data_IF_945620727849
#
_entry.id   IF_945620727849
#
_cell.length_a   1.000
_cell.length_b   1.000
_cell.length_c   1.000
_cell.angle_alpha   90.00
_cell.angle_beta   90.00
_cell.angle_gamma   90.00
#
_symmetry.space_group_name_H-M   'P 1'
#
loop_
_entity.id
_entity.type
_entity.pdbx_description
1 polymer ?
#
# COMPACT_ATOMS: atom_id res chain seq x y z
N UNK A 1 -19.66 -8.18 2.99
CA UNK A 1 -21.27 -8.08 2.26
C UNK A 1 -22.06 -7.33 3.58
N UNK A 2 -22.52 -6.56 3.39
CA UNK A 2 -23.39 -6.04 4.51
C UNK A 2 -24.59 -6.48 4.20
N UNK A 3 -25.69 -6.81 4.75
CA UNK A 3 -27.25 -6.82 4.44
C UNK A 3 -28.29 -5.47 4.12
N UNK A 4 -27.86 -4.36 3.53
CA UNK A 4 -28.70 -3.53 3.56
C UNK A 4 -30.06 -3.23 2.73
N UNK A 5 -30.70 -3.21 3.80
CA UNK A 5 -32.29 -3.03 3.45
C UNK A 5 -32.80 -1.93 4.44
N UNK A 6 -33.57 -1.38 3.52
CA UNK A 6 -34.36 0.04 4.18
C UNK A 6 -35.36 -0.43 5.12
N UNK A 7 -35.39 -1.78 5.55
CA UNK A 7 -36.55 -2.29 6.26
C UNK A 7 -36.51 -2.11 7.78
N UNK A 8 -37.25 -1.34 8.30
CA UNK A 8 -37.27 -1.60 10.05
C UNK A 8 -37.24 -3.05 10.40
N UNK A 9 -36.84 -3.64 10.92
CA UNK A 9 -36.44 -4.83 11.74
C UNK A 9 -36.44 -4.59 13.09
N UNK A 10 -37.26 -5.60 13.06
CA UNK A 10 -37.58 -5.79 14.90
C UNK A 10 -35.84 -6.91 15.83
N UNK A 11 -35.28 -6.60 16.63
CA UNK A 11 -34.57 -7.81 16.81
C UNK A 11 -34.82 -8.47 18.41
N UNK A 12 -35.36 -9.06 18.37
CA UNK A 12 -35.62 -10.23 19.25
C UNK A 12 -34.41 -10.45 20.04
N UNK A 13 -34.85 -10.92 21.40
CA UNK A 13 -33.68 -11.06 22.56
C UNK A 13 -33.46 -12.30 22.39
N UNK A 14 -31.84 -12.31 21.82
CA UNK A 14 -31.32 -14.16 21.71
C UNK A 14 -30.85 -14.44 20.29
N UNK A 15 -31.31 -12.94 19.48
CA UNK A 15 -31.11 -13.15 18.15
C UNK A 15 -29.68 -12.43 17.62
N UNK A 16 -29.22 -13.65 16.96
CA UNK A 16 -27.77 -13.20 16.59
C UNK A 16 -27.68 -12.80 15.19
N UNK A 17 -27.57 -11.49 15.06
CA UNK A 17 -27.66 -10.56 13.70
C UNK A 17 -26.46 -10.85 12.95
N UNK A 18 -25.24 -11.59 13.90
CA UNK A 18 -23.98 -11.52 12.74
C UNK A 18 -22.66 -12.50 13.82
N UNK A 19 -22.39 -12.95 12.52
CA UNK A 19 -21.18 -14.56 12.89
C UNK A 19 -20.11 -13.78 12.25
N UNK A 20 -18.98 -13.56 13.35
CA UNK A 20 -17.19 -13.01 12.44
C UNK A 20 -16.83 -14.30 12.73
N UNK A 21 -16.08 -14.55 11.33
CA UNK A 21 -14.91 -15.36 11.54
C UNK A 21 -13.86 -14.32 11.90
N UNK A 22 -12.83 -14.96 11.94
CA UNK A 22 -11.34 -13.99 12.51
C UNK A 22 -10.47 -13.78 10.88
N UNK A 23 -10.39 -13.02 10.53
CA UNK A 23 -9.63 -12.66 9.31
C UNK A 23 -7.99 -13.46 9.30
N UNK A 24 -8.30 -14.30 8.59
CA UNK A 24 -7.19 -14.88 8.58
C UNK A 24 -5.77 -14.32 7.36
N UNK A 25 -6.25 -13.66 6.69
CA UNK A 25 -5.69 -13.06 5.98
C UNK A 25 -5.88 -11.39 5.68
N UNK A 26 -5.10 -10.64 5.32
CA UNK A 26 -5.73 -9.35 4.66
C UNK A 26 -4.39 -9.22 3.18
N UNK A 27 -4.83 -10.32 2.12
CA UNK A 27 -4.18 -10.07 0.87
C UNK A 27 -4.29 -8.74 0.17
N UNK A 28 -3.29 -7.84 0.79
CA UNK A 28 -2.81 -6.60 -0.18
C UNK A 28 -2.54 -7.71 -1.61
N UNK A 29 -3.55 -7.82 -2.24
CA UNK A 29 -2.99 -7.53 -3.60
C UNK A 29 -2.10 -6.69 -3.67
N UNK A 30 -0.64 -7.08 -3.31
CA UNK A 30 0.57 -6.58 -4.01
C UNK A 30 -0.01 -6.79 -6.15
N UNK A 31 -0.65 -5.85 -6.40
CA UNK A 31 -1.24 -5.85 -8.31
C UNK A 31 0.48 -5.26 -8.20
N UNK A 32 1.81 -6.16 -7.60
CA UNK A 32 3.09 -5.31 -8.48
C UNK A 32 2.47 -6.28 -10.13
N UNK A 33 1.98 -5.29 -10.96
CA UNK A 33 2.69 -6.05 -12.43
C UNK A 33 3.86 -5.69 -11.90
N UNK A 34 4.92 -6.67 -12.13
CA UNK A 34 6.17 -6.61 -11.64
C UNK A 34 6.72 -6.43 -13.48
N UNK A 35 6.82 -4.65 -13.69
CA UNK A 35 7.15 -4.23 -14.70
C UNK A 35 8.56 -4.43 -15.42
N UNK A 36 8.87 -5.01 -16.06
CA UNK A 36 9.62 -5.07 -16.73
C UNK A 36 10.75 -4.62 -16.41
N UNK A 37 11.94 -4.73 -16.24
CA UNK A 37 13.53 -4.37 -16.16
C UNK A 37 13.27 -3.22 -17.28
N UNK A 38 13.16 -3.77 -18.41
CA UNK A 38 13.01 -2.97 -19.76
C UNK A 38 11.55 -1.97 -20.01
N UNK A 39 11.07 -2.15 -19.13
CA UNK A 39 9.65 -0.81 -19.03
C UNK A 39 10.57 0.38 -18.32
N UNK A 40 10.84 0.01 -17.22
CA UNK A 40 11.75 1.23 -16.03
C UNK A 40 12.76 1.64 -17.29
N UNK A 41 13.84 0.72 -17.56
CA UNK A 41 15.08 1.93 -18.84
C UNK A 41 13.93 2.62 -19.92
N UNK A 42 12.79 2.38 -20.41
CA UNK A 42 12.40 3.29 -21.43
C UNK A 42 11.72 4.04 -20.84
N UNK A 43 11.21 4.37 -19.39
CA UNK A 43 10.16 5.05 -18.82
C UNK A 43 11.29 6.14 -18.45
N UNK A 44 12.13 6.10 -17.86
CA UNK A 44 13.69 6.66 -17.33
C UNK A 44 14.04 7.51 -18.56
N UNK A 45 14.24 6.56 -19.40
CA UNK A 45 15.22 7.29 -20.82
C UNK A 45 13.73 7.91 -21.58
N UNK A 46 12.91 8.09 -21.84
CA UNK A 46 12.01 8.33 -22.97
C UNK A 46 12.23 10.33 -23.02
N UNK A 47 12.51 10.62 -22.35
CA UNK A 47 12.04 11.98 -22.63
C UNK A 47 13.60 12.69 -21.75
N UNK A 48 14.42 12.02 -22.11
CA UNK A 48 15.86 12.49 -22.09
C UNK A 48 17.00 12.70 -23.03
N UNK A 49 18.22 13.78 -23.19
CA UNK A 49 18.55 13.89 -24.33
C UNK A 49 19.92 13.68 -23.87
N UNK A 50 20.18 12.51 -24.47
CA UNK A 50 20.88 11.84 -24.14
C UNK A 50 21.90 11.21 -25.45
N UNK A 51 22.92 11.03 -26.05
CA UNK A 51 23.53 10.19 -27.19
C UNK A 51 23.50 8.89 -27.10
N UNK A 52 23.43 8.38 -28.36
CA UNK A 52 23.88 6.87 -27.82
C UNK A 52 24.28 6.13 -26.98
N UNK A 53 25.82 6.28 -27.12
CA UNK A 53 26.48 5.94 -26.05
C UNK A 53 25.92 6.23 -24.49
N UNK A 54 25.57 7.27 -24.35
CA UNK A 54 25.14 7.78 -22.80
C UNK A 54 23.83 6.82 -22.57
N UNK A 55 22.81 6.71 -23.76
CA UNK A 55 21.61 6.15 -23.54
C UNK A 55 22.04 4.14 -23.05
N UNK A 56 23.29 3.73 -23.84
CA UNK A 56 23.38 2.38 -23.16
C UNK A 56 24.04 2.30 -22.19
N UNK A 57 24.72 3.59 -21.45
CA UNK A 57 25.94 3.40 -20.20
C UNK A 57 24.45 3.58 -19.60
N UNK A 58 23.66 4.71 -19.40
CA UNK A 58 22.63 5.08 -18.71
C UNK A 58 21.63 3.56 -18.54
N UNK A 59 21.39 2.57 -19.93
CA UNK A 59 20.74 1.59 -19.04
C UNK A 59 21.09 0.75 -18.39
N UNK A 60 22.43 0.96 -18.41
CA UNK A 60 22.93 -0.58 -17.71
C UNK A 60 23.28 -0.06 -16.85
N UNK A 61 23.92 1.43 -15.95
CA UNK A 61 23.56 2.17 -14.58
C UNK A 61 21.91 2.04 -13.89
N UNK A 62 20.94 1.62 -14.76
CA UNK A 62 19.32 1.98 -14.51
C UNK A 62 19.39 0.11 -14.30
N UNK A 63 19.83 -0.85 -14.54
CA UNK A 63 19.92 -2.24 -14.89
C UNK A 63 20.21 -2.50 -13.32
N UNK A 64 21.57 -2.17 -12.93
CA UNK A 64 21.94 -2.67 -11.63
C UNK A 64 21.31 -1.98 -10.84
N UNK A 65 21.15 -1.06 -10.80
CA UNK A 65 20.13 -0.02 -9.35
C UNK A 65 18.58 -0.15 -9.64
N UNK A 66 17.78 -0.97 -10.52
CA UNK A 66 17.39 -1.00 -10.90
C UNK A 66 15.84 -0.94 -9.09
N UNK A 67 16.61 -1.25 -8.24
CA UNK A 67 15.94 -1.61 -7.12
C UNK A 67 15.69 -0.24 -6.20
N UNK A 68 16.74 0.58 -6.75
CA UNK A 68 16.59 2.03 -6.34
C UNK A 68 15.75 3.10 -6.90
N UNK A 69 14.97 2.47 -7.84
CA UNK A 69 13.87 3.10 -8.21
C UNK A 69 12.48 2.41 -7.82
N UNK A 70 11.47 3.46 -7.39
CA UNK A 70 10.28 3.34 -6.92
C UNK A 70 9.20 3.23 -8.24
N UNK A 71 9.08 1.99 -8.46
CA UNK A 71 8.33 1.61 -9.83
C UNK A 71 6.73 1.92 -9.79
N UNK A 72 6.09 2.10 -8.86
CA UNK A 72 4.81 2.11 -8.52
C UNK A 72 4.18 3.37 -7.30
N UNK A 73 3.20 3.81 -7.29
CA UNK A 73 2.83 4.68 -5.87
C UNK A 73 2.86 4.16 -5.19
N UNK A 74 2.67 2.69 -4.76
CA UNK A 74 2.59 1.67 -3.76
C UNK A 74 4.13 1.43 -3.38
N UNK A 75 5.55 1.82 -4.30
CA UNK A 75 6.75 0.74 -3.44
C UNK A 75 7.40 1.98 -2.97
N UNK A 76 6.98 1.95 -1.31
CA UNK A 76 6.99 2.63 -0.40
C UNK A 76 8.88 2.42 0.71
N UNK A 77 9.43 3.10 0.67
CA UNK A 77 10.89 2.66 1.13
C UNK A 77 11.02 2.29 2.63
N UNK A 78 11.42 1.10 2.33
CA UNK A 78 11.67 0.92 3.52
C UNK A 78 13.19 0.15 3.93
N UNK A 79 13.53 0.69 5.54
CA UNK A 79 14.66 -0.22 5.80
C UNK A 79 14.36 -1.02 7.43
N UNK A 80 15.15 -1.88 7.32
CA UNK A 80 15.55 -3.08 8.16
C UNK A 80 16.45 -2.12 9.60
N UNK A 81 17.49 -1.58 9.21
CA UNK A 81 18.68 -0.93 10.28
C UNK A 81 18.11 -0.88 11.16
N UNK A 82 17.24 0.33 11.73
CA UNK A 82 16.39 0.37 12.89
C UNK A 82 15.16 0.19 13.25
N UNK A 83 14.77 0.13 14.07
CA UNK A 83 13.42 -0.35 14.75
C UNK A 83 13.13 0.66 15.95
N UNK A 84 11.85 1.38 15.46
CA UNK A 84 11.52 2.91 16.32
C UNK A 84 10.32 2.54 17.54
N UNK A 85 10.98 2.61 18.40
CA UNK A 85 10.00 2.64 20.16
C UNK A 85 10.14 3.80 20.08
N UNK A 86 8.19 4.12 20.11
CA UNK A 86 7.52 5.11 20.83
C UNK A 86 7.14 4.69 22.37
N UNK A 87 8.34 5.30 23.58
CA UNK A 87 7.97 4.74 24.75
C UNK A 87 6.56 6.27 25.02
N UNK A 88 5.88 5.50 25.37
CA UNK A 88 4.55 5.90 26.06
C UNK A 88 4.41 5.80 27.52
N UNK A 89 5.94 5.36 28.12
CA UNK A 89 5.66 4.83 29.44
C UNK A 89 4.52 4.57 30.26
N UNK A 90 3.64 4.83 31.34
CA UNK A 90 2.67 4.27 32.14
C UNK A 90 1.53 4.33 31.54
N UNK A 91 1.12 5.22 30.28
CA UNK A 91 -0.11 6.03 29.80
C UNK A 91 -1.11 5.31 29.14
N UNK A 92 -2.25 4.93 29.70
CA UNK A 92 -3.18 3.58 29.36
C UNK A 92 -3.51 3.87 27.57
N UNK A 93 -3.39 3.30 26.85
CA UNK A 93 -4.19 3.49 25.05
C UNK A 93 -5.87 4.29 25.31
N UNK A 94 -5.44 5.27 24.53
CA UNK A 94 -6.62 5.61 23.98
C UNK A 94 -7.75 5.80 22.94
N UNK A 95 -8.60 5.41 23.34
CA UNK A 95 -9.86 5.23 22.31
C UNK A 95 -10.42 6.24 21.65
N UNK A 96 -9.92 7.04 20.33
CA UNK A 96 -10.92 8.12 20.00
C UNK A 96 -11.58 7.90 18.98
N UNK A 97 -12.91 8.22 19.11
CA UNK A 97 -13.97 7.97 17.43
C UNK A 97 -13.56 8.94 16.23
N UNK A 98 -13.51 8.34 15.22
CA UNK A 98 -12.80 9.20 13.78
C UNK A 98 -13.96 10.34 13.62
N UNK A 99 -13.22 11.74 13.30
CA UNK A 99 -14.37 12.28 12.99
C UNK A 99 -14.92 12.48 11.64
N UNK A 100 -16.09 13.10 11.61
CA UNK A 100 -16.79 13.01 10.22
C UNK A 100 -16.03 13.94 9.35
N UNK A 101 -15.64 12.79 8.31
CA UNK A 101 -15.08 13.69 7.15
C UNK A 101 -16.33 13.40 6.19
N UNK A 102 -16.14 14.69 5.56
CA UNK A 102 -17.31 15.02 4.12
C UNK A 102 -16.20 14.26 2.90
N UNK A 103 -16.51 13.04 2.91
CA UNK A 103 -16.50 12.51 1.43
C UNK A 103 -16.69 13.50 -0.04
N UNK A 104 -15.79 13.38 -0.55
CA UNK A 104 -15.13 14.56 -2.27
C UNK A 104 -15.67 12.84 -2.78
#
# INVERSE_FOLDING_TARGET
>A
MANISDKMKTIQEGEVIAVCAPVTCVDQKCNSQDLSSEDLVKDLLQNTDLDEKQRCAAGVLIREFQGLFSRTSDDFGRTRLTKHRIDTGEHPPIKQHPSRTTVC
#
